data_IF_453506664262
#
_entry.id   IF_453506664262
#
_cell.length_a   1.000
_cell.length_b   1.000
_cell.length_c   1.000
_cell.angle_alpha   90.00
_cell.angle_beta   90.00
_cell.angle_gamma   90.00
#
_symmetry.space_group_name_H-M   'P 1'
#
loop_
_entity.id
_entity.type
_entity.pdbx_description
1 polymer ?
#
# COMPACT_ATOMS: atom_id res chain seq x y z
N UNK A 1 29.86 -13.58 42.18
CA UNK A 1 29.98 -15.61 42.30
C UNK A 1 28.27 -15.33 41.38
N UNK A 2 27.45 -14.63 41.65
CA UNK A 2 26.13 -15.36 41.39
C UNK A 2 25.80 -14.87 39.78
N UNK A 3 26.28 -14.29 39.01
CA UNK A 3 26.86 -14.54 37.49
C UNK A 3 26.91 -15.37 36.91
N UNK A 4 28.14 -15.97 37.47
CA UNK A 4 28.64 -17.41 37.28
C UNK A 4 27.87 -18.30 37.40
N UNK A 5 27.05 -18.50 37.95
CA UNK A 5 25.76 -19.59 38.17
C UNK A 5 24.83 -19.51 37.50
N UNK A 6 24.41 -18.53 37.00
CA UNK A 6 23.33 -17.84 36.22
C UNK A 6 23.99 -18.55 34.67
N UNK A 7 24.75 -18.09 34.16
CA UNK A 7 25.42 -18.61 32.85
C UNK A 7 25.36 -19.86 33.10
N UNK A 8 25.82 -20.95 33.74
CA UNK A 8 25.89 -22.13 33.66
C UNK A 8 24.59 -23.19 33.26
N UNK A 9 23.45 -22.08 34.33
CA UNK A 9 22.14 -22.69 34.08
C UNK A 9 21.36 -22.53 32.61
N UNK A 10 21.37 -21.55 32.09
CA UNK A 10 21.37 -21.35 30.54
C UNK A 10 22.19 -22.13 29.70
N UNK A 11 23.61 -22.60 29.50
CA UNK A 11 24.00 -23.45 28.94
C UNK A 11 23.88 -24.99 28.80
N UNK A 12 23.04 -25.50 30.45
CA UNK A 12 22.56 -26.47 30.48
C UNK A 12 20.86 -26.73 29.98
N UNK A 13 20.45 -25.71 29.68
CA UNK A 13 19.30 -25.60 29.18
C UNK A 13 18.99 -25.77 27.37
N UNK A 14 20.16 -25.40 27.09
CA UNK A 14 20.46 -25.51 25.37
C UNK A 14 21.13 -26.48 25.21
N UNK A 15 21.52 -27.50 26.16
CA UNK A 15 22.31 -28.77 25.36
C UNK A 15 21.33 -30.14 25.36
N UNK A 16 20.01 -29.78 25.77
CA UNK A 16 18.59 -30.94 26.08
C UNK A 16 17.76 -30.69 24.85
N UNK A 17 18.01 -29.39 24.08
CA UNK A 17 16.89 -29.74 23.37
C UNK A 17 17.51 -29.99 22.08
N UNK A 18 18.82 -30.51 21.53
CA UNK A 18 19.53 -30.71 20.37
C UNK A 18 19.72 -32.12 20.18
N UNK A 19 19.40 -33.00 21.77
CA UNK A 19 19.22 -34.49 21.31
C UNK A 19 17.78 -35.47 20.73
N UNK A 20 16.74 -34.39 21.09
CA UNK A 20 15.69 -35.28 20.42
C UNK A 20 14.80 -34.28 18.80
N UNK A 21 15.49 -35.14 17.69
CA UNK A 21 14.53 -34.45 16.18
C UNK A 21 14.88 -34.96 15.21
N UNK A 22 14.23 -36.18 15.19
CA UNK A 22 14.27 -36.71 13.68
C UNK A 22 13.70 -35.87 13.19
N UNK A 23 14.25 -35.35 12.05
CA UNK A 23 13.57 -34.74 10.72
C UNK A 23 13.04 -35.67 9.94
N UNK A 24 12.11 -36.47 9.48
CA UNK A 24 11.35 -37.01 8.42
C UNK A 24 10.98 -35.60 7.46
N UNK A 25 11.90 -35.39 6.39
CA UNK A 25 11.56 -34.36 5.04
C UNK A 25 10.14 -34.85 4.68
N UNK A 26 8.98 -34.03 4.80
CA UNK A 26 7.49 -34.23 3.84
C UNK A 26 7.74 -33.23 3.11
N UNK A 27 8.26 -33.77 1.56
CA UNK A 27 7.95 -32.98 0.25
C UNK A 27 6.45 -33.59 -0.15
N UNK A 28 5.86 -32.64 0.00
CA UNK A 28 4.09 -32.62 -0.75
C UNK A 28 3.61 -31.34 -1.42
N UNK A 29 3.99 -32.09 -2.46
CA UNK A 29 3.09 -32.02 -3.83
C UNK A 29 1.55 -32.26 -4.17
N UNK A 30 0.70 -32.25 -3.83
CA UNK A 30 -0.32 -32.48 -4.12
C UNK A 30 -0.90 -32.63 -5.78
N UNK A 31 -0.60 -33.83 -6.18
CA UNK A 31 -1.57 -34.34 -7.30
C UNK A 31 -2.35 -35.38 -7.37
N UNK A 32 -3.08 -35.87 -7.40
CA UNK A 32 -4.09 -36.78 -7.81
C UNK A 32 -3.45 -38.00 -8.23
N UNK A 33 -4.54 -39.04 -7.47
CA UNK A 33 -4.41 -40.63 -8.48
C UNK A 33 -3.75 -41.65 -7.80
N UNK A 34 -4.58 -42.43 -7.48
CA UNK A 34 -4.74 -44.01 -7.40
C UNK A 34 -4.14 -44.70 -6.20
N UNK A 35 -4.88 -45.22 -5.40
CA UNK A 35 -4.64 -46.56 -4.20
C UNK A 35 -4.08 -47.55 -4.63
N UNK A 36 -2.87 -48.17 -5.05
CA UNK A 36 -2.59 -50.04 -4.66
C UNK A 36 -1.13 -50.32 -4.10
N UNK A 37 -1.63 -50.84 -3.15
CA UNK A 37 -0.41 -51.63 -2.15
C UNK A 37 1.13 -51.46 -3.37
N UNK A 38 2.46 -50.93 -2.38
CA UNK A 38 3.39 -51.69 -2.51
C UNK A 38 3.89 -51.60 -0.88
N UNK A 39 4.46 -52.60 -0.34
CA UNK A 39 5.17 -53.17 0.60
C UNK A 39 6.74 -52.70 0.12
N UNK A 40 6.95 -52.12 0.88
CA UNK A 40 8.66 -51.62 1.15
C UNK A 40 9.44 -51.76 2.19
N UNK A 41 9.94 -53.22 2.23
CA UNK A 41 10.97 -53.66 3.56
C UNK A 41 12.39 -52.62 2.74
N UNK A 42 12.82 -51.81 4.38
CA UNK A 42 13.94 -51.49 4.08
C UNK A 42 15.23 -52.83 4.25
N UNK A 43 16.19 -52.92 3.28
CA UNK A 43 17.02 -54.01 3.48
C UNK A 43 18.26 -53.83 3.85
N UNK A 44 18.90 -53.94 5.03
CA UNK A 44 20.27 -53.64 5.30
C UNK A 44 21.32 -53.82 4.24
N UNK A 45 22.26 -53.08 3.87
CA UNK A 45 23.00 -52.96 3.03
C UNK A 45 24.58 -54.28 4.06
N UNK A 46 24.91 -55.17 3.26
CA UNK A 46 25.68 -55.76 3.94
C UNK A 46 27.65 -55.31 4.14
N UNK A 47 27.72 -54.65 4.36
CA UNK A 47 29.40 -53.99 4.84
C UNK A 47 30.18 -55.36 5.20
N UNK A 48 30.69 -55.91 4.39
CA UNK A 48 32.03 -56.87 3.48
C UNK A 48 31.94 -57.10 2.23
N UNK A 49 33.71 -56.51 1.75
CA UNK A 49 34.10 -56.93 0.83
C UNK A 49 34.56 -55.99 0.04
N UNK A 50 35.51 -55.41 0.37
CA UNK A 50 37.10 -54.81 -0.26
C UNK A 50 38.11 -55.12 0.53
N UNK A 51 38.58 -56.26 -0.59
CA UNK A 51 40.00 -57.20 -0.15
C UNK A 51 40.90 -56.44 0.05
N UNK A 52 41.73 -55.25 0.77
CA UNK A 52 42.45 -54.84 0.95
C UNK A 52 44.32 -55.67 0.58
N UNK A 53 44.51 -55.90 -0.75
CA UNK A 53 45.90 -56.59 -1.11
C UNK A 53 47.05 -55.97 -0.22
N UNK A 54 47.75 -57.34 0.65
CA UNK A 54 48.74 -57.19 0.70
C UNK A 54 49.96 -55.99 0.44
N UNK A 55 50.36 -55.04 1.21
CA UNK A 55 51.16 -53.90 0.81
C UNK A 55 52.87 -54.53 1.52
N UNK A 56 53.81 -54.42 1.13
CA UNK A 56 55.33 -55.22 1.18
C UNK A 56 55.26 -53.98 2.89
N UNK A 57 56.57 -55.08 3.27
CA UNK A 57 57.22 -54.71 4.60
C UNK A 57 57.71 -52.95 4.82
N UNK A 58 57.66 -52.41 5.62
CA UNK A 58 58.70 -51.37 6.20
C UNK A 58 59.64 -50.52 5.04
N UNK A 59 58.88 -49.47 5.16
CA UNK A 59 59.79 -48.44 4.61
C UNK A 59 60.05 -46.99 5.75
N UNK A 60 61.08 -46.56 6.32
CA UNK A 60 60.94 -45.99 7.36
C UNK A 60 60.25 -44.64 7.55
N UNK A 61 59.41 -44.03 8.80
CA UNK A 61 58.58 -43.11 8.36
C UNK A 61 59.80 -42.20 8.99
N UNK A 62 60.85 -41.54 7.96
CA UNK A 62 60.99 -40.14 8.12
C UNK A 62 60.20 -39.28 8.88
N UNK A 63 60.12 -38.71 10.24
CA UNK A 63 59.50 -37.72 10.27
C UNK A 63 60.56 -36.50 9.99
N UNK A 64 59.43 -36.38 8.36
CA UNK A 64 59.67 -34.76 7.85
C UNK A 64 59.43 -33.95 9.50
N UNK A 65 60.63 -33.37 9.86
CA UNK A 65 60.42 -32.40 10.80
C UNK A 65 59.42 -31.60 10.23
N UNK A 66 58.55 -31.27 10.49
CA UNK A 66 57.32 -30.13 11.17
C UNK A 66 58.34 -29.27 11.77
N UNK A 67 58.77 -28.49 10.29
CA UNK A 67 59.66 -27.03 10.61
C UNK A 67 58.32 -26.72 11.48
N UNK A 68 58.10 -25.94 12.60
CA UNK A 68 57.35 -25.59 13.49
C UNK A 68 57.78 -24.32 13.12
N UNK A 69 56.12 -23.33 12.44
CA UNK A 69 56.29 -22.28 11.87
C UNK A 69 57.45 -21.45 13.33
N UNK A 70 58.54 -20.81 12.97
CA UNK A 70 59.14 -20.50 13.77
C UNK A 70 58.06 -18.81 14.46
N UNK A 71 58.46 -18.69 15.59
CA UNK A 71 57.49 -17.50 15.75
C UNK A 71 57.45 -15.95 15.29
N UNK A 72 58.99 -16.15 14.51
CA UNK A 72 59.28 -14.58 13.73
C UNK A 72 58.20 -14.78 12.29
N UNK A 73 58.06 -16.09 11.80
CA UNK A 73 57.25 -15.89 10.67
C UNK A 73 55.80 -15.90 11.11
N UNK A 74 55.34 -16.28 12.39
CA UNK A 74 53.67 -16.04 12.48
C UNK A 74 53.47 -14.64 13.35
N UNK A 75 54.58 -13.83 13.23
CA UNK A 75 54.44 -12.38 13.58
C UNK A 75 54.64 -11.74 12.80
N UNK A 76 55.15 -12.09 11.24
CA UNK A 76 55.65 -11.58 9.98
C UNK A 76 54.17 -11.69 9.60
N UNK A 77 53.37 -12.66 9.39
CA UNK A 77 52.10 -12.95 9.30
C UNK A 77 50.88 -12.29 9.82
N UNK A 78 51.13 -11.74 11.38
CA UNK A 78 50.03 -11.39 11.87
C UNK A 78 50.30 -9.52 11.36
N UNK A 79 51.65 -9.25 10.76
CA UNK A 79 51.95 -7.88 10.68
C UNK A 79 51.48 -8.06 9.23
N UNK A 80 51.59 -8.42 7.90
CA UNK A 80 51.24 -8.55 6.82
C UNK A 80 49.57 -8.62 7.07
N UNK A 81 48.91 -8.88 7.60
CA UNK A 81 47.26 -9.77 8.05
C UNK A 81 46.50 -7.77 8.60
N UNK A 82 47.03 -7.19 9.78
CA UNK A 82 47.21 -6.19 10.29
C UNK A 82 47.26 -5.05 8.55
N UNK A 83 48.29 -5.29 7.89
CA UNK A 83 48.78 -4.23 7.53
C UNK A 83 47.64 -4.13 6.27
N UNK A 84 47.14 -5.18 5.53
CA UNK A 84 46.08 -5.33 4.62
C UNK A 84 45.00 -5.32 4.91
N UNK A 85 44.38 -5.41 6.60
CA UNK A 85 43.10 -5.15 7.40
C UNK A 85 43.25 -3.47 7.28
N UNK A 86 44.25 -2.97 8.03
CA UNK A 86 43.49 -1.73 7.51
C UNK A 86 44.03 -0.42 6.22
N UNK A 87 44.59 -1.20 5.78
CA UNK A 87 44.32 -0.38 4.17
C UNK A 87 43.15 -0.94 3.63
N UNK A 88 42.34 -1.83 3.80
CA UNK A 88 41.17 -2.28 3.61
C UNK A 88 40.10 -1.41 3.84
N UNK A 89 40.70 -0.54 5.19
CA UNK A 89 39.02 -0.61 6.01
C UNK A 89 39.48 1.08 5.56
N UNK A 90 40.52 1.65 4.70
CA UNK A 90 40.51 2.95 4.79
C UNK A 90 40.12 3.05 2.97
N UNK A 91 40.06 1.94 2.59
CA UNK A 91 39.30 1.90 1.45
C UNK A 91 37.58 1.85 1.20
N UNK A 92 37.00 1.70 2.34
CA UNK A 92 35.27 0.86 2.65
C UNK A 92 35.03 2.45 3.16
N UNK A 93 36.09 3.25 3.89
CA UNK A 93 35.48 4.41 4.34
C UNK A 93 34.33 5.40 3.20
N UNK A 94 33.53 5.78 3.66
CA UNK A 94 32.39 6.99 2.54
C UNK A 94 32.00 5.79 1.72
N UNK A 95 32.20 4.31 0.96
CA UNK A 95 31.60 3.50 0.07
C UNK A 95 30.02 3.10 0.79
N UNK A 96 30.29 3.11 1.74
CA UNK A 96 29.01 2.56 2.69
C UNK A 96 28.00 3.07 2.84
N UNK A 97 28.36 4.51 3.41
CA UNK A 97 27.86 5.87 3.75
C UNK A 97 27.03 6.08 2.27
N UNK A 98 27.94 6.37 0.83
CA UNK A 98 27.24 6.70 -0.32
C UNK A 98 26.30 5.81 -0.58
N UNK A 99 26.30 4.32 -0.73
CA UNK A 99 25.19 3.07 -0.62
C UNK A 99 24.12 3.23 0.41
N UNK A 100 24.03 3.73 1.49
CA UNK A 100 23.17 4.10 2.59
C UNK A 100 22.16 5.24 1.94
N UNK A 101 23.02 6.31 1.56
CA UNK A 101 22.13 7.65 1.16
C UNK A 101 21.66 7.14 -0.06
N UNK A 102 22.24 6.60 -1.11
CA UNK A 102 21.56 6.13 -2.42
C UNK A 102 20.31 5.42 -2.06
N UNK A 103 20.82 4.14 -1.02
CA UNK A 103 19.10 3.63 -0.47
C UNK A 103 18.02 4.47 -0.02
N UNK A 104 18.62 5.67 0.78
CA UNK A 104 17.48 6.39 1.71
C UNK A 104 16.96 7.00 0.37
N UNK A 105 17.38 7.54 -0.70
CA UNK A 105 16.50 7.97 -1.69
C UNK A 105 15.87 7.50 -2.68
N UNK A 106 16.01 6.20 -2.97
CA UNK A 106 15.47 5.02 -3.66
C UNK A 106 14.56 4.68 -2.98
N UNK A 107 14.37 4.79 -1.30
CA UNK A 107 13.53 4.57 -0.85
C UNK A 107 12.08 5.31 -0.56
N UNK A 108 12.87 6.89 -0.59
CA UNK A 108 11.93 7.82 -0.59
C UNK A 108 11.00 7.96 -2.19
N UNK A 109 11.59 7.46 -2.80
CA UNK A 109 11.30 7.00 -4.25
C UNK A 109 9.76 6.08 -4.59
N UNK A 110 10.81 4.75 -3.67
CA UNK A 110 9.37 4.05 -3.27
C UNK A 110 8.17 4.26 -2.60
N UNK A 111 8.39 5.60 -1.82
CA UNK A 111 7.02 5.89 -0.40
C UNK A 111 6.35 6.73 -1.80
N UNK A 112 6.52 7.94 -2.61
CA UNK A 112 6.19 8.69 -3.46
C UNK A 112 5.83 7.56 -4.66
N UNK A 113 5.66 6.71 -4.76
CA UNK A 113 5.17 5.71 -6.01
C UNK A 113 4.18 5.15 -5.28
N UNK A 114 4.14 4.75 -4.34
CA UNK A 114 3.40 4.00 -2.75
C UNK A 114 2.13 4.54 -3.00
N UNK A 115 2.53 6.00 -2.55
CA UNK A 115 1.52 7.16 -2.01
C UNK A 115 0.31 7.49 -3.59
N UNK A 116 1.39 8.04 -4.65
CA UNK A 116 0.71 8.47 -5.65
C UNK A 116 0.44 7.75 -7.15
N UNK A 117 1.61 6.19 -6.93
CA UNK A 117 1.33 5.41 -8.35
C UNK A 117 3.01 6.01 -9.04
N UNK A 118 2.39 4.94 -10.36
CA UNK A 118 3.54 5.50 -11.31
C UNK A 118 3.10 6.18 -12.41
N UNK A 119 3.57 7.28 -12.85
CA UNK A 119 2.88 7.68 -13.94
C UNK A 119 3.53 7.46 -15.23
N UNK A 120 4.71 6.35 -15.43
CA UNK A 120 5.40 6.03 -16.45
C UNK A 120 4.35 4.78 -16.91
N UNK A 121 3.66 4.26 -16.07
CA UNK A 121 3.09 2.83 -16.56
C UNK A 121 1.81 3.39 -17.46
N UNK A 122 1.68 2.97 -18.31
CA UNK A 122 0.60 2.68 -19.27
C UNK A 122 -0.28 1.56 -18.79
N UNK A 123 -1.82 1.34 -18.96
CA UNK A 123 -2.31 0.47 -19.50
C UNK A 123 -3.31 1.08 -20.79
N UNK A 124 -3.49 0.25 -21.58
CA UNK A 124 -4.05 0.97 -22.67
C UNK A 124 -3.81 2.09 -23.56
N UNK A 125 -2.50 2.26 -23.39
CA UNK A 125 -2.07 4.27 -23.50
C UNK A 125 -2.45 5.18 -22.90
N UNK A 126 -3.20 4.79 -21.54
CA UNK A 126 -3.35 6.06 -20.18
C UNK A 126 -2.86 5.14 -19.75
N UNK A 127 -2.57 6.49 -18.44
CA UNK A 127 -1.40 6.29 -17.16
C UNK A 127 -1.98 5.37 -16.45
N UNK A 128 -1.67 4.15 -15.63
CA UNK A 128 -1.75 3.39 -14.75
C UNK A 128 -2.42 4.15 -13.41
N UNK A 129 -3.86 3.95 -12.96
CA UNK A 129 -4.24 4.56 -12.05
C UNK A 129 -3.80 3.45 -11.08
N UNK A 130 -2.87 3.94 -9.99
CA UNK A 130 -2.54 3.31 -8.64
C UNK A 130 -1.91 4.02 -8.01
N UNK A 131 -1.95 3.38 -6.46
CA UNK A 131 -1.04 3.98 -5.43
C UNK A 131 -2.90 4.13 -4.03
N UNK A 132 -1.94 4.53 -3.24
CA UNK A 132 -2.79 4.87 -2.12
C UNK A 132 -3.82 6.17 -2.52
N UNK A 133 -3.58 7.35 -2.91
CA UNK A 133 -4.23 7.93 -2.86
C UNK A 133 -5.28 8.30 -4.39
N UNK A 134 -5.07 7.01 -5.20
CA UNK A 134 -5.88 6.22 -5.82
C UNK A 134 -7.06 5.50 -5.73
N UNK A 135 -7.01 5.05 -4.71
CA UNK A 135 -7.92 3.96 -3.44
C UNK A 135 -8.43 5.02 -2.90
N UNK A 136 -7.81 5.51 -2.04
CA UNK A 136 -8.33 6.06 -0.88
C UNK A 136 -8.93 7.63 -0.91
N UNK A 137 -8.42 8.51 -1.80
CA UNK A 137 -9.05 10.08 -2.40
C UNK A 137 -8.27 10.69 -1.10
N UNK A 138 -7.61 10.39 -0.63
CA UNK A 138 -7.17 11.35 0.12
C UNK A 138 -4.84 10.88 0.34
N UNK A 139 -4.08 11.44 0.81
CA UNK A 139 -2.90 11.11 1.36
C UNK A 139 -2.66 10.36 3.05
N UNK A 140 -2.05 9.63 2.91
CA UNK A 140 -1.46 8.77 3.88
C UNK A 140 -1.66 9.67 5.67
N UNK A 141 -2.26 9.17 6.56
CA UNK A 141 -1.59 10.46 7.88
C UNK A 141 -0.52 9.99 8.07
N UNK A 142 0.39 8.69 7.64
CA UNK A 142 1.57 8.13 8.17
C UNK A 142 1.89 7.34 7.47
N UNK A 143 3.22 6.70 7.57
CA UNK A 143 4.20 5.63 7.00
C UNK A 143 2.96 4.06 7.03
N UNK A 144 2.20 4.07 7.99
CA UNK A 144 1.99 2.86 8.37
C UNK A 144 0.94 2.56 7.82
N UNK A 145 0.02 3.73 7.39
CA UNK A 145 -0.73 3.16 6.40
C UNK A 145 -0.25 2.35 5.02
N UNK A 146 0.88 2.88 4.61
CA UNK A 146 1.19 2.07 3.20
C UNK A 146 1.53 0.58 2.98
N UNK A 147 1.73 0.37 4.72
CA UNK A 147 2.15 -1.20 5.26
C UNK A 147 1.17 -1.76 5.45
N UNK A 148 -0.05 -1.57 6.10
CA UNK A 148 -0.77 -1.96 6.87
C UNK A 148 -2.50 -1.41 6.77
N UNK A 149 -3.12 -2.43 7.21
CA UNK A 149 -4.82 -1.79 7.23
C UNK A 149 -5.02 -0.86 8.40
N UNK A 150 -4.23 -1.63 9.87
CA UNK A 150 -4.52 -1.64 10.99
C UNK A 150 -5.37 -2.61 11.64
N UNK A 151 -6.48 -2.55 12.42
CA UNK A 151 -7.19 -2.91 13.22
C UNK A 151 -9.11 -3.08 12.95
N UNK A 152 -8.74 -4.45 12.98
CA UNK A 152 -10.79 -4.48 12.16
C UNK A 152 -11.69 -3.41 13.67
N UNK A 153 -12.84 -2.99 12.99
CA UNK A 153 -13.41 -2.29 13.81
C UNK A 153 -14.60 -3.51 14.18
N UNK A 154 -15.28 -3.47 14.83
CA UNK A 154 -16.21 -4.28 15.65
C UNK A 154 -17.72 -3.65 15.52
N UNK A 155 -18.82 -4.22 15.33
CA UNK A 155 -19.17 -5.40 14.97
C UNK A 155 -18.32 -5.25 13.21
N UNK A 156 -17.79 -6.60 12.80
CA UNK A 156 -17.58 -6.43 11.31
C UNK A 156 -18.96 -6.13 10.41
N UNK A 157 -18.74 -5.12 9.68
CA UNK A 157 -18.96 -4.82 8.57
C UNK A 157 -19.02 -5.21 7.24
N UNK A 158 -19.70 -5.33 6.16
CA UNK A 158 -19.53 -5.69 4.78
C UNK A 158 -19.48 -4.41 3.58
N UNK A 159 -18.39 -3.92 2.97
CA UNK A 159 -16.98 -3.92 3.33
C UNK A 159 -16.89 -4.20 4.82
N UNK A 160 -15.36 -4.93 5.19
CA UNK A 160 -14.77 -4.80 6.16
C UNK A 160 -14.30 -3.77 6.83
N UNK A 161 -14.72 -3.15 7.83
CA UNK A 161 -13.65 -1.41 8.00
C UNK A 161 -12.97 -1.77 9.25
N UNK A 162 -11.91 -0.53 9.30
CA UNK A 162 -10.81 -0.96 10.48
C UNK A 162 -10.24 0.18 10.53
N UNK A 163 -9.93 0.44 12.09
CA UNK A 163 -9.26 1.76 12.44
C UNK A 163 -7.73 1.96 11.97
N UNK A 164 -7.46 3.04 11.24
CA UNK A 164 -5.97 3.39 10.80
C UNK A 164 -5.29 3.34 11.69
N UNK A 165 -3.64 2.96 11.79
CA UNK A 165 -2.84 2.57 11.96
C UNK A 165 -1.89 3.82 12.31
N UNK A 166 -2.49 4.87 11.82
CA UNK A 166 -1.80 6.21 12.20
C UNK A 166 -3.35 6.94 12.91
N UNK A 167 -4.26 6.67 13.06
CA UNK A 167 -5.32 8.06 13.89
C UNK A 167 -6.55 6.72 14.05
N UNK A 168 -6.96 6.41 15.16
CA UNK A 168 -8.06 5.32 15.42
C UNK A 168 -9.48 5.65 15.50
N UNK A 169 -9.19 7.72 15.62
CA UNK A 169 -10.38 8.14 14.20
C UNK A 169 -10.83 7.58 13.03
N UNK A 170 -9.73 7.65 12.64
CA UNK A 170 -10.03 7.63 11.17
C UNK A 170 -10.63 6.06 10.90
N UNK A 171 -11.88 5.94 9.90
CA UNK A 171 -12.07 4.42 9.34
C UNK A 171 -12.00 4.41 8.32
N UNK A 172 -11.06 3.07 7.81
CA UNK A 172 -10.39 2.71 6.17
C UNK A 172 -11.71 1.53 6.01
N UNK A 173 -12.38 1.42 4.23
CA UNK A 173 -12.60 -0.17 4.23
C UNK A 173 -11.43 -0.86 3.71
N UNK A 174 -11.79 -2.08 3.86
CA UNK A 174 -11.19 -2.84 2.81
C UNK A 174 -11.22 -2.63 1.75
N UNK A 175 -10.17 -2.91 0.89
CA UNK A 175 -10.65 -2.32 -0.69
C UNK A 175 -12.42 -4.02 -1.34
N UNK A 176 -13.18 -2.82 -2.22
CA UNK A 176 -14.01 -3.50 -2.66
C UNK A 176 -14.75 -3.26 -3.70
N UNK A 177 -14.80 -4.09 -4.62
CA UNK A 177 -15.50 -4.11 -5.45
C UNK A 177 -17.04 -4.07 -5.80
N UNK A 178 -17.92 -3.22 -6.04
CA UNK A 178 -18.90 -3.08 -6.17
C UNK A 178 -19.34 -3.86 -7.07
N UNK A 179 -20.58 -4.76 -7.20
CA UNK A 179 -20.97 -5.17 -8.40
C UNK A 179 -21.89 -4.36 -9.54
N UNK A 180 -22.61 -4.12 -8.67
CA UNK A 180 -23.85 -3.14 -9.42
C UNK A 180 -23.43 -1.41 -10.41
N UNK A 181 -22.09 -1.58 -9.32
CA UNK A 181 -21.50 0.39 -10.32
C UNK A 181 -20.52 -0.20 -10.69
N UNK A 182 -19.48 -0.98 -10.34
CA UNK A 182 -18.39 -1.23 -10.65
C UNK A 182 -17.28 -0.26 -10.00
N UNK A 183 -17.50 0.29 -8.86
CA UNK A 183 -17.13 1.38 -8.35
C UNK A 183 -15.69 0.34 -7.48
N UNK A 184 -14.45 0.80 -7.23
CA UNK A 184 -13.89 -0.07 -6.73
C UNK A 184 -13.13 0.84 -5.69
N UNK A 185 -13.44 1.00 -4.02
CA UNK A 185 -12.71 1.73 -3.52
C UNK A 185 -12.19 1.13 -2.18
N UNK A 186 -11.68 2.20 -1.23
CA UNK A 186 -11.42 0.99 -0.15
C UNK A 186 -9.65 1.05 -0.03
N UNK A 187 -8.77 0.42 0.63
CA UNK A 187 -7.45 0.17 1.09
C UNK A 187 -7.42 -1.14 0.02
N UNK A 188 -6.70 -1.09 -1.20
CA UNK A 188 -6.12 -2.04 -1.72
C UNK A 188 -4.68 -2.45 -1.40
N UNK A 189 -3.93 -2.18 -0.53
CA UNK A 189 -2.42 -2.48 -0.43
C UNK A 189 -2.03 -3.94 0.17
N UNK A 190 -1.01 -4.57 1.37
CA UNK A 190 0.15 -3.04 1.21
C UNK A 190 0.56 -2.47 -0.19
N UNK A 191 0.79 -1.30 0.13
CA UNK A 191 1.42 -0.39 -1.04
C UNK A 191 3.01 -0.50 -0.65
N UNK A 192 3.57 -0.85 0.02
CA UNK A 192 4.98 -0.87 0.26
C UNK A 192 5.16 -2.66 1.18
N UNK A 193 6.20 -2.98 0.35
CA UNK A 193 6.37 -4.34 0.58
C UNK A 193 7.59 -4.22 1.40
N UNK A 194 7.37 -4.97 2.74
CA UNK A 194 8.23 -5.30 3.38
C UNK A 194 8.49 -6.66 4.06
N UNK A 195 9.48 -6.75 4.87
CA UNK A 195 10.07 -8.16 5.62
C UNK A 195 9.94 -7.31 7.37
N UNK A 196 9.14 -8.01 7.88
CA UNK A 196 8.94 -8.08 9.42
C UNK A 196 10.29 -7.99 10.20
N UNK A 197 10.41 -6.81 11.03
CA UNK A 197 11.76 -7.52 11.65
C UNK A 197 12.03 -8.38 13.18
N UNK A 198 12.72 -8.59 13.56
CA UNK A 198 13.10 -9.66 14.35
C UNK A 198 11.87 -9.95 15.09
N UNK A 199 11.15 -8.85 15.59
CA UNK A 199 9.91 -8.42 16.75
C UNK A 199 9.03 -8.53 16.16
N UNK A 200 8.62 -9.24 15.30
CA UNK A 200 7.51 -9.05 13.97
C UNK A 200 6.78 -7.65 13.86
N UNK A 201 7.33 -6.58 13.90
CA UNK A 201 6.77 -5.23 13.17
C UNK A 201 7.60 -4.74 11.91
N UNK A 202 6.26 -4.57 11.11
CA UNK A 202 6.53 -3.94 9.63
C UNK A 202 7.14 -2.41 9.63
N UNK A 203 8.52 -2.21 8.97
CA UNK A 203 8.73 -1.05 9.16
C UNK A 203 9.96 -0.95 8.06
N UNK A 204 9.42 0.62 7.13
CA UNK A 204 10.49 0.60 6.50
C UNK A 204 11.25 1.57 6.11
N UNK A 205 12.08 1.22 6.67
CA UNK A 205 13.22 2.26 7.75
C UNK A 205 14.16 2.89 6.30
N UNK A 206 14.66 3.87 6.45
CA UNK A 206 16.34 4.16 5.61
C UNK A 206 17.15 3.75 5.07
N UNK A 207 18.68 3.81 4.74
CA UNK A 207 19.49 3.50 4.47
C UNK A 207 20.61 3.02 5.60
N UNK A 208 19.95 4.05 6.59
CA UNK A 208 20.88 4.08 7.68
C UNK A 208 20.15 3.28 9.36
N UNK A 209 19.07 2.92 8.70
CA UNK A 209 18.23 1.65 9.26
C UNK A 209 18.27 2.69 10.96
N UNK A 210 17.46 3.68 10.84
CA UNK A 210 17.18 5.24 11.60
C UNK A 210 15.85 4.40 12.34
N UNK A 211 15.65 4.96 13.68
CA UNK A 211 14.26 4.16 14.53
C UNK A 211 14.06 5.88 14.93
N UNK A 212 12.56 5.24 14.65
CA UNK A 212 11.76 6.98 15.58
C UNK A 212 12.20 7.03 17.22
N UNK A 213 12.06 8.04 17.62
CA UNK A 213 12.16 8.96 18.75
C UNK A 213 11.94 7.61 20.07
N UNK A 214 10.52 6.97 19.90
CA UNK A 214 10.05 6.44 20.37
C UNK A 214 9.37 5.09 20.14
N UNK A 215 9.35 3.96 20.29
CA UNK A 215 8.70 2.75 19.68
C UNK A 215 7.16 3.00 19.19
N UNK A 216 6.58 4.36 19.68
CA UNK A 216 4.97 4.65 18.70
C UNK A 216 5.55 5.47 17.78
N UNK A 217 6.57 6.43 18.17
CA UNK A 217 6.51 7.36 16.39
C UNK A 217 7.33 6.11 15.47
N UNK A 218 8.17 5.21 16.04
CA UNK A 218 8.74 4.19 14.98
C UNK A 218 7.60 3.32 14.43
N UNK A 219 6.38 3.30 15.11
CA UNK A 219 5.57 2.67 14.87
C UNK A 219 4.69 3.04 13.50
N UNK A 220 4.71 4.44 13.31
CA UNK A 220 3.54 5.42 12.34
C UNK A 220 4.70 5.88 10.92
N UNK A 221 6.06 5.89 11.82
CA UNK A 221 6.98 6.27 10.38
C UNK A 221 8.09 5.56 9.96
N UNK A 222 8.15 4.59 10.84
CA UNK A 222 9.61 3.60 10.91
C UNK A 222 10.62 4.19 10.63
N UNK A 223 11.13 5.43 11.34
CA UNK A 223 11.97 6.35 11.79
C UNK A 223 12.32 6.86 10.18
N UNK A 224 11.46 7.50 9.40
CA UNK A 224 10.88 9.23 8.45
C UNK A 224 10.57 10.04 9.63
N UNK A 225 10.92 11.35 9.14
CA UNK A 225 10.10 12.31 9.57
C UNK A 225 9.52 12.75 8.47
N UNK A 226 7.66 12.05 8.43
CA UNK A 226 6.68 12.39 7.65
C UNK A 226 6.16 13.23 8.04
N UNK A 227 5.44 14.39 7.09
CA UNK A 227 4.56 15.32 7.66
C UNK A 227 3.75 15.37 6.47
N UNK A 228 2.52 15.43 6.92
CA UNK A 228 1.20 15.33 5.43
C UNK A 228 0.78 16.86 6.16
N UNK A 229 -0.36 17.64 5.20
CA UNK A 229 -1.34 18.22 4.81
C UNK A 229 -2.58 17.83 4.19
N UNK A 230 -3.22 18.35 4.08
CA UNK A 230 -4.63 17.84 3.55
C UNK A 230 -4.44 17.70 1.75
N UNK A 231 -3.04 18.68 1.03
CA UNK A 231 -2.13 18.83 0.03
C UNK A 231 -1.28 18.24 -0.15
N UNK A 232 -0.50 18.41 0.51
CA UNK A 232 0.91 17.96 0.33
C UNK A 232 1.94 17.20 1.45
N UNK A 233 2.88 16.63 1.29
CA UNK A 233 3.88 15.98 1.95
C UNK A 233 5.24 16.00 1.83
N UNK A 234 5.85 16.05 3.06
CA UNK A 234 7.42 16.08 2.92
C UNK A 234 7.87 14.87 4.04
N UNK A 235 9.19 14.38 3.55
CA UNK A 235 9.72 13.51 4.36
C UNK A 235 11.27 13.47 4.36
N UNK A 236 11.59 13.60 5.51
CA UNK A 236 13.56 13.76 5.82
C UNK A 236 13.71 12.30 6.34
N UNK A 237 14.74 12.14 6.62
CA UNK A 237 16.01 10.74 7.30
C UNK A 237 16.73 11.63 7.83
N UNK A 238 17.43 11.58 9.08
CA UNK A 238 17.92 12.37 9.68
C UNK A 238 19.53 11.81 9.54
N UNK A 239 19.53 11.14 8.39
CA UNK A 239 21.29 10.58 8.04
C UNK A 239 21.88 9.68 8.67
N UNK A 240 23.64 10.06 8.91
CA UNK A 240 24.00 9.55 10.13
C UNK A 240 23.95 9.29 11.47
N UNK A 241 23.97 10.87 11.09
CA UNK A 241 24.45 11.45 12.61
C UNK A 241 22.75 12.40 13.26
N UNK A 242 22.30 11.45 13.83
CA UNK A 242 20.68 12.11 14.66
C UNK A 242 21.03 13.43 15.25
N UNK A 243 22.41 14.05 16.06
CA UNK A 243 22.43 15.09 16.23
C UNK A 243 22.81 16.33 15.36
N UNK A 244 23.10 15.86 14.36
CA UNK A 244 23.28 16.82 13.51
C UNK A 244 22.75 17.09 11.87
N UNK A 245 21.92 18.04 11.36
CA UNK A 245 20.97 17.93 10.12
C UNK A 245 22.09 17.96 8.71
N UNK A 246 23.41 17.57 8.66
CA UNK A 246 24.14 18.02 7.43
C UNK A 246 24.23 17.02 6.62
N UNK A 247 24.03 15.73 6.98
CA UNK A 247 23.64 14.77 6.32
C UNK A 247 22.49 14.58 6.13
N UNK A 248 21.61 15.01 6.64
CA UNK A 248 19.99 15.14 6.13
C UNK A 248 19.55 14.79 4.87
N UNK A 249 18.89 13.70 4.49
CA UNK A 249 17.78 13.46 3.35
C UNK A 249 16.99 14.03 2.95
N UNK A 250 16.40 14.93 2.54
CA UNK A 250 15.34 15.79 2.68
C UNK A 250 14.52 15.54 1.54
N UNK A 251 12.84 15.60 1.58
CA UNK A 251 12.10 15.82 0.30
C UNK A 251 11.07 16.47 0.73
N UNK A 252 11.36 18.12 0.75
CA UNK A 252 9.81 18.98 1.26
C UNK A 252 8.85 19.28 0.61
N UNK A 253 8.84 18.69 -0.73
CA UNK A 253 7.83 18.56 -1.88
C UNK A 253 8.04 17.33 -1.91
N UNK A 254 7.67 15.69 -1.15
CA UNK A 254 7.51 14.92 -1.45
C UNK A 254 6.30 14.32 -2.62
N UNK A 255 5.05 15.30 -1.87
CA UNK A 255 3.89 15.22 -3.12
C UNK A 255 3.45 17.02 -2.96
N UNK A 256 2.68 17.01 -4.10
CA UNK A 256 2.47 17.84 -3.99
C UNK A 256 0.74 18.20 -4.52
N UNK A 257 0.13 19.14 -4.45
CA UNK A 257 -1.63 18.87 -4.90
C UNK A 257 -1.50 18.57 -6.39
N UNK A 258 -1.09 19.02 -7.16
CA UNK A 258 -0.66 18.85 -8.97
C UNK A 258 -0.26 17.11 -9.20
N UNK A 259 0.29 17.01 -8.28
CA UNK A 259 0.60 15.07 -8.33
C UNK A 259 -0.36 14.03 -8.32
N UNK A 260 -1.66 14.31 -7.21
CA UNK A 260 -3.12 13.67 -6.79
C UNK A 260 -3.93 14.71 -6.77
N UNK A 261 -4.36 15.20 -7.25
CA UNK A 261 -5.73 16.13 -7.44
C UNK A 261 -5.37 16.66 -8.73
N UNK A 262 -6.81 17.06 -9.34
CA UNK A 262 -7.27 17.62 -10.64
C UNK A 262 -8.22 18.17 -10.76
N UNK A 263 -7.99 20.02 -10.92
CA UNK A 263 -8.67 21.09 -10.97
C UNK A 263 -10.16 20.54 -11.57
N UNK A 264 -11.18 20.75 -11.61
CA UNK A 264 -12.27 20.58 -12.44
C UNK A 264 -12.25 21.65 -12.92
N UNK A 265 -13.50 21.43 -14.67
CA UNK A 265 -13.94 22.51 -15.25
C UNK A 265 -15.19 23.57 -13.78
N UNK A 266 -15.79 24.54 -14.07
CA UNK A 266 -16.34 25.33 -13.35
C UNK A 266 -18.02 25.03 -13.90
N UNK A 267 -17.63 23.95 -15.04
CA UNK A 267 -18.86 23.42 -15.59
C UNK A 267 -18.91 21.91 -15.86
N UNK A 268 -19.72 21.07 -15.32
CA UNK A 268 -19.55 19.89 -15.75
C UNK A 268 -20.52 19.44 -16.52
N UNK A 269 -20.73 18.82 -18.10
CA UNK A 269 -21.91 18.42 -18.83
C UNK A 269 -21.95 16.88 -18.44
N UNK A 270 -23.33 16.39 -18.45
CA UNK A 270 -24.08 15.33 -17.64
C UNK A 270 -25.20 15.38 -18.79
N UNK A 271 -25.16 14.20 -19.93
CA UNK A 271 -25.92 13.61 -20.43
C UNK A 271 -27.13 12.78 -20.26
N UNK A 272 -28.38 13.32 -19.89
CA UNK A 272 -29.25 12.48 -19.40
C UNK A 272 -29.98 11.66 -20.76
N UNK A 273 -30.00 10.19 -20.88
CA UNK A 273 -30.24 9.09 -22.05
C UNK A 273 -31.81 8.86 -20.44
N UNK A 274 -32.71 9.16 -21.82
CA UNK A 274 -33.97 8.52 -21.04
C UNK A 274 -34.22 7.53 -21.82
N UNK A 275 -34.52 6.68 -21.42
CA UNK A 275 -34.26 4.69 -21.87
C UNK A 275 -35.94 4.47 -22.01
N UNK A 276 -37.15 5.26 -21.30
CA UNK A 276 -38.67 4.79 -20.92
C UNK A 276 -38.84 5.06 -22.09
N UNK A 277 -40.26 4.83 -23.42
CA UNK A 277 -40.90 5.26 -24.29
C UNK A 277 -41.23 6.33 -23.86
N UNK A 278 -41.90 7.31 -22.95
CA UNK A 278 -42.23 8.38 -22.19
C UNK A 278 -41.20 9.58 -21.83
N UNK A 279 -41.91 10.71 -22.00
CA UNK A 279 -40.92 11.84 -21.13
C UNK A 279 -41.42 11.57 -20.27
N UNK A 280 -40.15 12.28 -19.20
CA UNK A 280 -40.11 12.16 -17.82
C UNK A 280 -41.39 12.58 -17.25
N UNK A 281 -41.48 11.43 -16.04
CA UNK A 281 -42.81 11.41 -15.34
C UNK A 281 -43.21 12.63 -14.69
N UNK A 282 -42.23 13.53 -14.31
CA UNK A 282 -42.22 14.97 -13.56
C UNK A 282 -43.49 15.87 -13.82
N UNK A 283 -44.61 16.09 -13.52
CA UNK A 283 -45.42 17.20 -13.92
C UNK A 283 -44.70 18.72 -13.56
N UNK A 284 -43.83 18.79 -12.69
CA UNK A 284 -43.60 19.86 -12.30
C UNK A 284 -41.70 20.33 -12.69
N UNK A 285 -41.63 21.53 -12.56
CA UNK A 285 -39.55 21.39 -12.17
C UNK A 285 -39.09 20.82 -11.29
N UNK A 286 -38.03 19.80 -11.45
CA UNK A 286 -37.32 19.57 -10.13
C UNK A 286 -35.86 20.53 -10.37
N UNK A 287 -35.64 20.30 -9.02
CA UNK A 287 -33.93 20.38 -9.11
C UNK A 287 -33.37 19.70 -8.58
N UNK A 288 -32.43 19.39 -9.42
CA UNK A 288 -31.14 18.84 -9.31
C UNK A 288 -29.41 19.13 -9.14
N UNK A 289 -29.12 18.43 -8.33
CA UNK A 289 -28.14 18.52 -7.93
C UNK A 289 -27.22 17.62 -8.49
N UNK A 290 -25.56 17.60 -8.74
CA UNK A 290 -24.78 16.80 -9.28
C UNK A 290 -23.63 16.93 -7.64
N UNK A 291 -23.79 15.53 -7.25
CA UNK A 291 -23.03 15.23 -6.20
C UNK A 291 -21.83 13.93 -6.50
N UNK A 292 -20.21 14.69 -6.22
CA UNK A 292 -19.22 14.14 -6.55
C UNK A 292 -18.51 13.53 -5.44
N UNK A 293 -18.23 12.30 -5.65
CA UNK A 293 -17.46 11.70 -4.37
C UNK A 293 -16.03 11.43 -4.12
N UNK A 294 -15.58 12.14 -3.18
CA UNK A 294 -14.08 12.12 -3.30
C UNK A 294 -13.42 10.80 -2.93
N UNK A 295 -13.96 10.29 -1.93
CA UNK A 295 -13.37 8.22 -1.24
C UNK A 295 -14.47 7.83 -1.13
N UNK A 296 -14.98 7.29 0.22
CA UNK A 296 -15.92 6.19 0.47
C UNK A 296 -16.91 7.00 0.46
N UNK A 297 -17.71 7.36 0.00
CA UNK A 297 -19.33 8.01 -0.59
C UNK A 297 -19.31 9.05 0.54
N UNK A 298 -18.53 9.52 2.31
CA UNK A 298 -18.92 10.09 2.99
C UNK A 298 -18.59 11.35 2.64
N UNK A 299 -17.11 11.62 2.01
CA UNK A 299 -17.10 12.86 1.36
C UNK A 299 -17.56 13.21 0.08
N UNK A 300 -18.01 14.23 -0.54
CA UNK A 300 -18.31 14.81 -1.21
C UNK A 300 -18.70 15.74 -2.05
N UNK A 301 -19.01 16.55 -3.07
CA UNK A 301 -19.04 17.95 -3.98
C UNK A 301 -20.25 17.89 -4.32
N UNK A 302 -20.96 19.18 -4.05
CA UNK A 302 -22.07 19.62 -4.80
C UNK A 302 -22.02 20.57 -5.73
N UNK A 303 -22.74 20.25 -6.71
CA UNK A 303 -22.99 21.14 -7.86
C UNK A 303 -23.57 23.05 -6.99
N UNK A 304 -24.30 22.92 -6.17
CA UNK A 304 -24.92 23.91 -5.38
C UNK A 304 -24.00 25.00 -4.64
N UNK A 305 -22.75 24.53 -3.56
CA UNK A 305 -22.09 24.88 -2.73
C UNK A 305 -22.64 26.20 -2.13
N UNK A 306 -23.53 26.22 -2.00
CA UNK A 306 -25.32 27.32 -0.95
C UNK A 306 -25.23 28.25 -2.25
N UNK A 307 -25.34 28.19 -3.61
CA UNK A 307 -26.04 28.88 -4.20
C UNK A 307 -26.74 28.36 -4.95
N UNK A 308 -28.03 28.71 -4.94
CA UNK A 308 -29.04 28.56 -6.17
C UNK A 308 -29.25 27.75 -7.25
N UNK A 309 -27.73 27.65 -8.16
CA UNK A 309 -27.81 27.61 -9.24
C UNK A 309 -28.14 25.74 -9.51
N UNK A 310 -28.80 25.51 -9.55
CA UNK A 310 -29.64 24.26 -9.07
C UNK A 310 -29.90 23.53 -11.14
N UNK A 311 -29.92 22.64 -11.10
CA UNK A 311 -30.50 22.30 -12.56
C UNK A 311 -31.81 22.39 -12.86
N UNK A 312 -32.82 22.68 -13.72
CA UNK A 312 -34.28 22.47 -13.47
C UNK A 312 -34.39 21.76 -14.44
N UNK A 313 -35.08 20.60 -14.03
CA UNK A 313 -35.70 19.53 -15.46
C UNK A 313 -37.15 19.70 -15.68
N UNK A 314 -37.64 19.62 -16.48
CA UNK A 314 -39.58 19.48 -16.33
C UNK A 314 -39.74 18.20 -17.05
N UNK A 315 -40.79 17.83 -17.31
CA UNK A 315 -41.57 16.70 -18.31
C UNK A 315 -40.99 17.06 -19.39
N UNK A 316 -40.73 17.86 -19.91
CA UNK A 316 -40.38 18.15 -21.36
C UNK A 316 -38.56 18.12 -21.66
N UNK A 317 -38.36 18.30 -20.73
CA UNK A 317 -36.78 18.61 -20.67
C UNK A 317 -36.05 17.24 -21.24
N UNK A 318 -36.48 16.14 -21.18
CA UNK A 318 -36.07 14.82 -21.75
C UNK A 318 -36.85 14.03 -21.65
N UNK A 319 -37.48 13.71 -23.51
CA UNK A 319 -38.04 13.31 -24.13
C UNK A 319 -38.16 11.56 -24.05
N UNK A 320 -38.98 10.70 -24.01
CA UNK A 320 -38.60 9.14 -24.47
C UNK A 320 -37.80 8.90 -25.14
N UNK A 321 -37.15 8.07 -24.77
CA UNK A 321 -36.19 7.68 -25.48
C UNK A 321 -35.05 8.56 -26.23
N UNK A 322 -34.48 9.46 -26.11
CA UNK A 322 -33.94 10.37 -25.97
C UNK A 322 -33.12 10.64 -25.46
N UNK A 323 -32.08 11.56 -25.74
CA UNK A 323 -30.85 12.11 -24.91
C UNK A 323 -30.77 13.89 -24.75
N UNK A 324 -30.31 14.12 -23.82
CA UNK A 324 -29.97 15.75 -23.54
C UNK A 324 -29.25 15.87 -22.52
N UNK A 325 -28.09 16.93 -22.81
CA UNK A 325 -27.01 17.10 -22.21
C UNK A 325 -27.33 18.60 -21.59
N UNK A 326 -27.00 18.47 -20.25
CA UNK A 326 -27.48 20.03 -19.58
C UNK A 326 -25.88 20.27 -18.90
N UNK A 327 -25.79 21.36 -18.09
CA UNK A 327 -24.09 21.60 -17.43
C UNK A 327 -24.88 21.71 -16.25
N UNK A 328 -24.44 21.44 -15.08
CA UNK A 328 -24.16 21.52 -13.70
C UNK A 328 -23.00 22.53 -13.34
N UNK A 329 -23.15 23.43 -13.04
CA UNK A 329 -22.27 24.75 -12.77
C UNK A 329 -22.00 24.18 -11.34
N UNK A 330 -20.42 24.58 -10.68
CA UNK A 330 -19.72 24.64 -10.07
C UNK A 330 -19.38 26.05 -9.69
N UNK A 331 -19.47 26.30 -7.98
CA UNK A 331 -19.58 27.70 -7.14
C UNK A 331 -18.09 27.96 -7.35
N UNK A 332 -17.26 27.03 -7.03
CA UNK A 332 -15.51 26.73 -7.09
C UNK A 332 -15.39 25.57 -7.81
N UNK A 333 -13.78 25.92 -8.59
CA UNK A 333 -14.05 24.66 -9.36
C UNK A 333 -12.61 23.76 -8.61
N UNK A 334 -13.28 22.78 -7.94
CA UNK A 334 -13.16 22.18 -7.10
C UNK A 334 -11.92 20.77 -7.16
N UNK A 335 -11.05 20.51 -6.20
CA UNK A 335 -10.30 19.86 -6.91
C UNK A 335 -10.40 18.10 -6.06
N UNK A 336 -10.21 17.35 -7.60
CA UNK A 336 -10.78 15.95 -7.31
C UNK A 336 -9.30 15.26 -7.44
N UNK A 337 -9.28 14.35 -6.07
CA UNK A 337 -8.07 13.48 -5.87
C UNK A 337 -8.39 11.95 -6.88
N UNK A 338 -7.28 11.81 -7.98
CA UNK A 338 -6.82 11.09 -9.13
C UNK A 338 -7.53 9.66 -8.32
N UNK A 339 -8.15 8.92 -9.09
CA UNK A 339 -8.75 7.60 -8.96
C UNK A 339 -9.76 7.23 -9.67
N UNK A 340 -10.45 6.10 -9.13
CA UNK A 340 -11.63 6.22 -9.30
C UNK A 340 -13.11 6.83 -8.76
N UNK A 341 -14.00 7.29 -8.92
CA UNK A 341 -14.72 8.32 -8.55
C UNK A 341 -16.31 7.85 -8.92
N UNK A 342 -17.32 8.07 -7.51
CA UNK A 342 -18.21 8.06 -7.58
C UNK A 342 -19.07 9.40 -8.42
N UNK A 343 -20.38 9.13 -8.87
CA UNK A 343 -21.38 10.69 -9.04
C UNK A 343 -22.46 9.80 -8.67
N UNK A 344 -23.24 11.10 -8.46
CA UNK A 344 -25.11 10.67 -8.42
C UNK A 344 -25.89 12.60 -9.10
N UNK A 345 -26.87 11.57 -9.29
CA UNK A 345 -27.52 13.07 -9.54
C UNK A 345 -28.70 12.72 -8.83
N UNK A 346 -28.90 13.81 -8.09
CA UNK A 346 -29.64 13.75 -6.74
C UNK A 346 -30.98 14.54 -6.95
N UNK A 347 -31.86 14.43 -6.13
CA UNK A 347 -32.88 15.39 -6.38
C UNK A 347 -33.19 16.15 -4.92
N UNK A 348 -32.96 17.55 -5.27
CA UNK A 348 -32.64 18.97 -3.92
C UNK A 348 -34.38 19.13 -3.77
N UNK A 349 -34.25 18.92 -2.01
CA UNK A 349 -35.93 19.13 -1.57
C UNK A 349 -36.47 18.15 -1.46
N UNK A 350 -35.98 16.91 -1.48
CA UNK A 350 -36.55 15.67 -1.57
C UNK A 350 -35.57 14.30 -0.93
N UNK A 351 -35.72 14.21 0.40
CA UNK A 351 -36.70 15.09 1.47
C UNK A 351 -35.99 16.31 1.61
N UNK A 352 -36.80 17.27 2.32
CA UNK A 352 -36.37 18.96 2.05
C UNK A 352 -34.95 18.87 3.92
N UNK A 353 -34.56 19.35 3.58
CA UNK A 353 -33.25 19.45 4.74
C UNK A 353 -31.72 18.64 4.62
N UNK A 354 -31.63 17.67 5.29
CA UNK A 354 -30.25 17.52 5.40
C UNK A 354 -29.85 16.67 3.93
N UNK A 355 -29.11 16.79 3.25
CA UNK A 355 -28.09 16.38 1.84
C UNK A 355 -28.17 15.42 2.04
N UNK A 356 -27.70 14.82 2.95
CA UNK A 356 -27.29 12.86 3.41
C UNK A 356 -28.78 12.41 2.88
N UNK A 357 -29.77 12.86 3.00
CA UNK A 357 -31.06 12.54 3.07
C UNK A 357 -31.10 12.19 1.56
N UNK A 358 -30.85 13.18 0.81
CA UNK A 358 -31.67 13.16 -0.73
C UNK A 358 -31.75 12.42 -1.32
N UNK A 359 -32.43 12.22 -2.35
CA UNK A 359 -33.18 10.95 -2.98
C UNK A 359 -32.33 10.74 -4.56
N UNK A 360 -31.92 9.89 -4.90
CA UNK A 360 -31.56 9.70 -6.36
C UNK A 360 -32.63 10.15 -7.49
N UNK A 361 -32.10 10.90 -8.16
CA UNK A 361 -33.18 10.89 -9.86
C UNK A 361 -32.97 9.74 -10.51
N UNK A 362 -34.00 9.02 -10.43
CA UNK A 362 -34.00 7.86 -11.75
C UNK A 362 -35.17 8.19 -12.63
N UNK A 363 -35.32 9.66 -12.90
CA UNK A 363 -36.69 10.07 -13.91
C UNK A 363 -37.81 11.29 -12.88
N UNK A 364 -37.77 10.70 -11.17
CA UNK A 364 -38.69 11.67 -11.13
C UNK A 364 -37.79 11.86 -9.51
N UNK A 365 -38.40 12.19 -9.05
CA UNK A 365 -38.09 13.27 -7.81
C UNK A 365 -39.10 12.85 -6.18
N UNK A 366 -39.07 11.50 -5.99
CA UNK A 366 -40.09 10.67 -4.74
C UNK A 366 -39.50 10.39 -3.58
N UNK A 367 -40.13 10.46 -2.97
CA UNK A 367 -39.20 9.74 -1.31
C UNK A 367 -38.95 8.66 -1.76
N UNK A 368 -39.54 7.79 -2.35
CA UNK A 368 -38.90 6.67 -2.37
C UNK A 368 -37.88 5.65 -3.11
N UNK A 369 -37.70 6.54 -3.36
CA UNK A 369 -36.11 6.55 -4.55
C UNK A 369 -34.94 6.43 -3.45
N UNK A 370 -34.17 6.00 -3.97
CA UNK A 370 -33.12 5.34 -3.05
C UNK A 370 -32.35 6.11 -2.36
N UNK A 371 -31.42 6.36 -1.32
CA UNK A 371 -30.41 7.49 -1.36
C UNK A 371 -29.18 6.72 -1.73
N UNK A 372 -28.47 7.75 -1.96
CA UNK A 372 -27.22 7.24 -2.82
C UNK A 372 -26.00 6.58 -1.90
N UNK A 373 -26.23 5.52 -2.60
CA UNK A 373 -24.88 4.43 -1.92
C UNK A 373 -24.68 3.81 -2.76
N UNK A 374 -23.20 2.97 -2.32
CA UNK A 374 -22.25 2.18 -3.39
C UNK A 374 -22.86 1.71 -4.72
N UNK A 375 -24.28 0.98 -4.60
CA UNK A 375 -24.82 -0.14 -5.71
C UNK A 375 -25.97 0.63 -6.50
N UNK A 376 -25.86 2.33 -6.36
CA UNK A 376 -26.64 2.93 -7.63
C UNK A 376 -26.21 4.32 -7.81
N UNK A 377 -25.01 4.47 -7.60
CA UNK A 377 -24.13 5.97 -7.79
C UNK A 377 -23.28 5.66 -9.11
N UNK A 378 -23.01 6.07 -10.38
CA UNK A 378 -21.81 6.09 -11.24
C UNK A 378 -20.42 6.15 -11.12
N UNK A 379 -19.73 5.44 -12.06
CA UNK A 379 -18.14 5.57 -11.77
C UNK A 379 -17.80 6.69 -12.77
N UNK A 380 -16.49 7.47 -12.78
CA UNK A 380 -16.11 7.95 -13.68
C UNK A 380 -14.11 7.58 -13.10
N UNK A 381 -13.47 7.83 -13.85
CA UNK A 381 -11.94 8.21 -13.77
C UNK A 381 -11.21 9.37 -13.58
N UNK A 382 -10.53 9.19 -12.85
CA UNK A 382 -9.57 10.73 -12.47
C UNK A 382 -8.11 10.70 -12.61
N UNK A 383 -7.63 11.11 -14.14
CA UNK A 383 -6.00 10.87 -14.71
C UNK A 383 -5.24 11.97 -13.96
N UNK A 384 -4.02 11.41 -13.75
CA UNK A 384 -3.45 12.50 -13.16
C UNK A 384 -3.02 13.53 -14.36
N UNK A 385 -2.80 14.48 -13.99
CA UNK A 385 -2.25 15.60 -14.83
C UNK A 385 -2.88 16.13 -16.09
N UNK A 386 -4.43 15.78 -16.14
CA UNK A 386 -4.92 16.09 -17.07
C UNK A 386 -5.79 17.17 -17.14
N UNK A 387 -6.09 18.02 -17.87
CA UNK A 387 -7.56 18.69 -17.76
C UNK A 387 -8.19 18.08 -17.79
N UNK A 388 -9.81 17.45 -17.02
CA UNK A 388 -10.86 17.17 -16.83
C UNK A 388 -11.91 17.75 -17.46
N UNK A 389 -12.31 16.82 -18.93
CA UNK A 389 -12.85 17.08 -20.12
C UNK A 389 -14.17 16.16 -19.66
N UNK A 390 -14.91 16.62 -18.33
CA UNK A 390 -15.64 15.40 -17.15
C UNK A 390 -17.17 15.77 -18.31
N UNK A 391 -17.18 14.37 -18.93
CA UNK A 391 -18.63 14.43 -19.73
C UNK A 391 -18.99 12.83 -19.43
N UNK A 392 -20.43 13.25 -18.24
CA UNK A 392 -20.72 12.26 -17.76
C UNK A 392 -22.28 11.32 -18.41
N UNK A 393 -22.57 10.07 -17.90
CA UNK A 393 -24.57 9.84 -19.02
C UNK A 393 -24.75 9.19 -17.80
N UNK A 394 -26.24 9.80 -17.68
CA UNK A 394 -26.84 9.34 -16.49
C UNK A 394 -28.16 8.90 -17.23
N UNK A 395 -28.53 7.32 -16.82
CA UNK A 395 -29.68 6.80 -17.65
C UNK A 395 -30.60 7.07 -16.99
N UNK A 396 -31.45 7.45 -17.05
CA UNK A 396 -32.86 7.01 -16.90
C UNK A 396 -34.00 5.67 -16.95
N UNK A 397 -33.90 4.74 -16.52
CA UNK A 397 -34.35 3.39 -16.73
C UNK A 397 -35.78 3.81 -17.21
#
# INVERSE_FOLDING_TARGET
MNLLIEIAKNAKAQAIALRRGNRCQLLGTASRVDKRSASTACKPIPVDALRLSTLPAVGSIHHKSERGFTLLEMLLVIFLMALVASTGLMLTEGVEDQAKYDETKRRMELIRKAIVGDPTRTVNGAPELSGFVADMGRLPLCLAELLRLGDEVLPATVPKTFESPCDDTEIVSDWHLDQDTGVGMGWRGPYLQVIPESGGGLRFRDGYGNEGANAAADALDSGWDYSVTAATASLASEGMDLAVATDDVAAPQLIVSADWQVPLPAAVSVTFENQSGAPLPTPNPVNLVLRLYLSDLTDYIDSDEGTPDYLVLTKESVLGSSQKTESFKLSTPPLLPIGQRGYAIICHEVPSGDPDNYRIFDGDCVAENPVPAVSNIRSFSVLPRQTLNLALNWIIP
#
